data_IF_882901658464
#
_entry.id   IF_882901658464
#
_cell.length_a   1.000
_cell.length_b   1.000
_cell.length_c   1.000
_cell.angle_alpha   90.00
_cell.angle_beta   90.00
_cell.angle_gamma   90.00
#
_symmetry.space_group_name_H-M   'P 1'
#
loop_
_entity.id
_entity.type
_entity.pdbx_description
1 polymer ?
#
# COMPACT_ATOMS: atom_id res chain seq x y z
N UNK A 1 2.84 -12.31 -13.75
CA UNK A 1 2.95 -11.91 -15.17
C UNK A 1 4.12 -11.92 -15.93
N UNK A 2 4.46 -12.16 -17.08
CA UNK A 2 5.14 -11.90 -18.22
C UNK A 2 5.65 -11.35 -18.73
N UNK A 3 5.07 -10.02 -19.22
CA UNK A 3 5.54 -8.81 -19.55
C UNK A 3 6.13 -7.81 -19.11
N UNK A 4 6.92 -6.79 -20.12
CA UNK A 4 8.38 -6.32 -19.81
C UNK A 4 7.47 -5.08 -18.89
N UNK A 5 6.54 -4.56 -19.20
CA UNK A 5 5.31 -2.85 -18.63
C UNK A 5 3.87 -3.39 -19.28
N UNK A 6 3.36 -2.88 -18.11
CA UNK A 6 1.92 -2.91 -18.04
C UNK A 6 1.48 -1.44 -17.64
N UNK A 7 0.62 -1.19 -18.16
CA UNK A 7 0.12 0.05 -18.34
C UNK A 7 -1.55 -0.19 -17.20
N UNK A 8 -2.07 0.46 -16.26
CA UNK A 8 -3.09 0.67 -15.36
C UNK A 8 -4.07 1.79 -15.71
N UNK A 9 -5.10 1.81 -16.23
CA UNK A 9 -5.84 3.11 -16.79
C UNK A 9 -7.36 2.93 -16.13
N UNK A 10 -8.13 4.12 -15.86
CA UNK A 10 -9.36 4.48 -15.44
C UNK A 10 -9.65 5.59 -16.51
N UNK A 11 -11.18 5.31 -16.58
CA UNK A 11 -11.80 6.30 -17.13
C UNK A 11 -11.22 6.11 -18.67
N UNK A 12 -10.83 5.44 -19.26
CA UNK A 12 -9.89 5.49 -20.68
C UNK A 12 -8.61 6.31 -20.67
N UNK A 13 -8.39 7.14 -19.52
CA UNK A 13 -6.93 7.72 -19.24
C UNK A 13 -6.01 6.65 -18.74
N UNK A 14 -4.67 6.76 -19.02
CA UNK A 14 -3.54 5.97 -18.09
C UNK A 14 -3.39 6.73 -17.17
N UNK A 15 -3.50 5.81 -15.73
CA UNK A 15 -3.00 6.24 -14.43
C UNK A 15 -1.11 6.16 -14.61
N UNK A 16 -0.78 4.94 -14.59
CA UNK A 16 0.42 4.42 -14.03
C UNK A 16 0.99 3.28 -15.32
N UNK A 17 2.12 3.86 -15.22
CA UNK A 17 2.68 2.31 -16.73
C UNK A 17 4.53 2.32 -16.08
N UNK A 18 4.52 0.69 -15.74
CA UNK A 18 5.52 0.41 -15.03
C UNK A 18 5.71 -1.14 -15.29
N UNK A 19 7.20 -1.75 -14.36
CA UNK A 19 7.08 -3.28 -14.91
C UNK A 19 6.04 -3.63 -13.53
N UNK A 20 5.71 -5.40 -13.71
CA UNK A 20 4.87 -5.31 -12.30
C UNK A 20 4.84 -4.94 -11.43
N UNK A 21 6.41 -5.16 -10.56
CA UNK A 21 7.18 -4.54 -9.80
C UNK A 21 6.64 -3.55 -9.26
N UNK A 22 7.03 -2.63 -10.18
CA UNK A 22 6.65 -1.19 -10.09
C UNK A 22 4.95 -1.14 -9.90
N UNK A 23 4.44 -1.17 -10.36
CA UNK A 23 3.06 -0.83 -10.29
C UNK A 23 2.54 -1.82 -8.67
N UNK A 24 3.20 -3.05 -8.63
CA UNK A 24 3.20 -3.68 -7.16
C UNK A 24 3.96 -2.82 -6.04
N UNK A 25 4.81 -2.39 -6.05
CA UNK A 25 5.41 -1.67 -4.82
C UNK A 25 5.24 -0.34 -4.66
N UNK A 26 5.28 0.27 -6.09
CA UNK A 26 4.71 1.99 -5.40
C UNK A 26 3.73 2.53 -6.55
N UNK A 27 2.51 1.57 -6.01
CA UNK A 27 1.28 2.88 -6.40
C UNK A 27 1.11 4.04 -6.85
N UNK A 28 1.08 4.36 -7.81
CA UNK A 28 0.90 5.72 -8.04
C UNK A 28 -0.70 6.26 -7.04
N UNK A 29 -1.15 5.54 -7.04
CA UNK A 29 -2.83 6.13 -6.41
C UNK A 29 -3.17 4.65 -5.70
N UNK A 30 -4.43 4.71 -4.89
CA UNK A 30 -4.90 3.74 -4.58
C UNK A 30 -6.15 2.73 -5.42
N UNK A 31 -6.16 3.75 -6.74
CA UNK A 31 -7.19 2.87 -7.48
C UNK A 31 -6.01 1.74 -8.23
N UNK A 32 -5.14 2.12 -8.19
CA UNK A 32 -3.62 1.36 -8.80
C UNK A 32 -3.35 0.42 -7.96
N UNK A 33 -3.14 0.72 -6.29
CA UNK A 33 -3.04 -0.38 -4.91
C UNK A 33 -4.29 -1.46 -4.83
N UNK A 34 -5.35 -0.69 -5.26
CA UNK A 34 -6.25 -1.63 -5.57
C UNK A 34 -6.88 -2.30 -6.66
N UNK A 35 -6.25 -2.43 -7.41
CA UNK A 35 -6.21 -3.03 -9.59
C UNK A 35 -5.65 -4.19 -9.28
N UNK A 36 -4.65 -3.77 -8.63
CA UNK A 36 -3.54 -5.03 -9.09
C UNK A 36 -2.77 -5.64 -7.94
N UNK A 37 -2.61 -6.77 -8.48
CA UNK A 37 -3.01 -8.13 -7.31
C UNK A 37 -3.78 -8.92 -7.26
N UNK A 38 -3.72 -10.42 -6.72
CA UNK A 38 -4.70 -11.25 -6.26
C UNK A 38 -4.00 -11.92 -5.48
N UNK A 39 -4.81 -11.78 -4.08
CA UNK A 39 -5.19 -11.16 -3.41
C UNK A 39 -4.55 -9.19 -3.52
N UNK A 40 -5.67 -8.47 -3.82
CA UNK A 40 -5.32 -6.91 -3.34
C UNK A 40 -4.16 -6.62 -2.59
N UNK A 41 -4.10 -5.37 -2.65
CA UNK A 41 -3.32 -5.03 -1.19
C UNK A 41 -4.25 -4.51 0.18
N UNK A 42 -3.76 -4.99 0.91
CA UNK A 42 -4.82 -4.23 2.16
C UNK A 42 -4.46 -3.11 2.36
N UNK A 43 -6.01 -2.42 2.56
CA UNK A 43 -5.97 -1.19 2.91
C UNK A 43 -6.47 -1.07 4.22
N UNK A 44 -5.89 0.01 5.29
CA UNK A 44 -6.61 0.34 6.70
C UNK A 44 -6.49 1.52 7.00
N UNK A 45 -7.72 2.29 7.07
CA UNK A 45 -8.03 3.46 7.48
C UNK A 45 -7.37 3.93 9.00
N UNK A 46 -6.24 5.27 8.79
CA UNK A 46 -6.15 5.54 10.20
C UNK A 46 -5.79 6.71 10.29
N UNK A 47 -5.47 7.10 11.05
CA UNK A 47 -5.16 8.87 11.76
C UNK A 47 -3.90 9.11 12.13
N UNK A 48 -3.29 10.01 11.27
CA UNK A 48 -2.06 10.41 12.25
C UNK A 48 -1.88 11.88 12.62
N UNK A 49 -1.37 11.27 14.15
CA UNK A 49 -1.98 12.53 15.40
C UNK A 49 -0.05 12.61 15.43
N UNK A 50 0.49 13.96 15.91
CA UNK A 50 1.45 14.39 16.63
C UNK A 50 1.22 14.18 18.21
N UNK A 51 1.50 13.57 18.56
CA UNK A 51 2.04 14.16 20.28
C UNK A 51 3.51 14.02 20.96
N UNK A 52 3.03 14.76 21.29
CA UNK A 52 4.85 14.70 22.42
C UNK A 52 5.72 14.61 21.93
N UNK A 53 5.68 15.16 20.46
CA UNK A 53 6.95 14.72 19.13
C UNK A 53 6.92 13.78 19.15
N UNK A 54 5.97 12.80 19.10
CA UNK A 54 5.83 11.54 18.07
C UNK A 54 5.01 11.42 17.41
N UNK A 55 4.96 10.83 15.97
CA UNK A 55 4.22 10.69 15.31
C UNK A 55 3.80 9.81 15.59
N UNK A 56 2.40 9.73 15.62
CA UNK A 56 1.58 7.85 15.97
C UNK A 56 0.40 7.97 15.08
N UNK A 57 0.11 6.99 14.56
CA UNK A 57 -0.48 6.37 13.62
C UNK A 57 -1.62 5.99 14.42
N UNK A 58 -3.03 5.95 14.64
CA UNK A 58 -3.99 4.76 14.85
C UNK A 58 -5.03 4.44 13.71
N UNK A 59 -4.87 3.65 13.75
CA UNK A 59 -5.96 2.69 13.16
C UNK A 59 -7.39 2.13 14.07
N UNK A 60 -8.38 1.35 13.71
CA UNK A 60 -9.30 0.80 14.54
C UNK A 60 -8.66 -0.30 15.19
N UNK A 61 -7.79 -1.00 15.08
CA UNK A 61 -7.37 -2.36 15.85
C UNK A 61 -6.25 -1.80 16.19
N UNK A 62 -5.08 -0.99 16.42
CA UNK A 62 -3.70 -1.04 17.00
C UNK A 62 -3.40 0.83 16.69
N UNK A 63 -2.70 0.98 17.50
CA UNK A 63 -2.22 2.07 17.60
C UNK A 63 -0.38 1.89 17.62
N UNK A 64 0.49 2.71 16.42
CA UNK A 64 1.59 2.69 16.12
C UNK A 64 2.09 3.86 16.59
N UNK A 65 2.78 3.69 17.16
CA UNK A 65 4.12 4.65 17.32
C UNK A 65 5.10 4.64 16.37
N UNK A 66 5.49 5.81 15.17
CA UNK A 66 6.57 6.14 14.33
C UNK A 66 7.54 6.63 14.61
N UNK A 67 8.69 5.69 14.61
CA UNK A 67 10.27 6.00 15.13
C UNK A 67 10.74 6.48 13.21
N UNK A 68 11.49 8.18 13.55
CA UNK A 68 12.44 8.29 12.92
C UNK A 68 12.99 7.21 12.02
N UNK A 69 13.19 6.77 10.96
CA UNK A 69 14.17 5.94 9.94
C UNK A 69 13.52 4.43 10.02
N UNK A 70 12.32 4.10 10.38
CA UNK A 70 11.46 3.34 10.04
C UNK A 70 10.77 3.44 8.73
N UNK A 71 11.25 2.35 7.51
CA UNK A 71 10.15 2.71 6.07
C UNK A 71 9.18 1.27 6.71
N UNK A 72 8.27 2.09 6.66
CA UNK A 72 7.22 1.58 7.07
C UNK A 72 6.36 0.87 5.22
N UNK A 73 7.39 0.05 4.95
CA UNK A 73 6.97 -1.04 3.19
C UNK A 73 5.73 -1.58 4.19
N UNK A 74 4.55 -1.09 3.73
CA UNK A 74 3.04 -1.55 3.53
C UNK A 74 2.71 -2.31 4.36
N UNK A 75 1.85 -2.36 4.74
CA UNK A 75 1.39 -3.52 5.88
C UNK A 75 0.78 -4.45 5.27
N UNK A 76 1.45 -5.84 4.65
CA UNK A 76 1.70 -7.07 4.07
C UNK A 76 1.21 -7.92 5.23
N UNK A 77 -0.21 -7.65 5.96
CA UNK A 77 -0.92 -8.86 6.64
C UNK A 77 0.12 -10.02 6.44
N UNK A 78 0.92 -10.96 7.28
CA UNK A 78 1.25 -12.44 7.00
C UNK A 78 -0.18 -12.82 6.80
N UNK A 79 -1.43 -13.16 6.10
CA UNK A 79 -2.05 -14.59 6.11
C UNK A 79 -1.33 -15.51 6.37
N UNK A 80 -0.93 -16.01 7.35
CA UNK A 80 -0.49 -17.77 8.53
C UNK A 80 -2.08 -18.26 8.09
N UNK A 81 -2.24 -18.30 6.51
CA UNK A 81 -3.05 -19.88 6.04
C UNK A 81 -2.28 -20.93 6.87
N UNK A 82 -2.99 -20.62 8.47
CA UNK A 82 -2.74 -22.27 8.86
C UNK A 82 -3.30 -23.67 8.31
N UNK A 83 -2.64 -24.24 7.85
CA UNK A 83 -3.50 -25.86 7.43
C UNK A 83 -3.63 -26.64 8.24
#
# INVERSE_FOLDING_TARGET
>A
MLSDRVAVMRSGRIIQIGTPEEIYDNPKDLFVATFVGSPTMNLIEGVLELKEDKLVLKTPSHVYVLIRGLNVVWFKTFSVQRL
#
